data_IF_972017682369
#
_entry.id   IF_972017682369
#
_cell.length_a   1.000
_cell.length_b   1.000
_cell.length_c   1.000
_cell.angle_alpha   90.00
_cell.angle_beta   90.00
_cell.angle_gamma   90.00
#
_symmetry.space_group_name_H-M   'P 1'
#
loop_
_entity.id
_entity.type
_entity.pdbx_description
1 polymer ?
#
# COMPACT_ATOMS: atom_id res chain seq x y z
N UNK A 1 1.32 -9.16 -14.71
CA UNK A 1 0.14 -8.50 -13.90
C UNK A 1 1.39 -7.10 -13.27
N UNK A 2 0.56 -5.82 -13.21
CA UNK A 2 1.26 -4.82 -12.58
C UNK A 2 0.27 -4.67 -10.97
N UNK A 3 0.96 -4.94 -10.14
CA UNK A 3 0.61 -4.91 -8.51
C UNK A 3 0.82 -3.50 -8.05
N UNK A 4 -0.59 -3.08 -7.27
CA UNK A 4 -0.32 -1.55 -6.28
C UNK A 4 -0.31 -2.32 -5.16
N UNK A 5 0.38 -1.81 -4.71
CA UNK A 5 0.57 -2.24 -3.30
C UNK A 5 0.07 -0.78 -2.03
N UNK A 6 -0.60 -0.66 -1.37
CA UNK A 6 -0.82 0.04 -0.37
C UNK A 6 -0.36 -0.20 0.67
N UNK A 7 -0.08 0.64 2.14
CA UNK A 7 0.53 0.36 3.15
C UNK A 7 0.72 -0.40 3.64
N UNK A 8 -0.84 -1.20 3.83
CA UNK A 8 -1.42 -2.33 4.39
C UNK A 8 -0.53 -3.35 4.11
N UNK A 9 -0.76 -3.34 2.79
CA UNK A 9 -0.26 -4.61 2.11
C UNK A 9 1.78 -4.76 1.97
N UNK A 10 1.95 -3.23 1.58
CA UNK A 10 3.55 -3.25 2.37
C UNK A 10 4.21 -3.69 3.59
N UNK A 11 3.85 -3.41 4.49
CA UNK A 11 3.94 -3.49 5.87
C UNK A 11 3.90 -5.04 6.24
N UNK A 12 3.33 -5.97 5.53
CA UNK A 12 2.99 -7.54 5.60
C UNK A 12 4.37 -7.86 5.27
N UNK A 13 5.37 -7.61 4.05
CA UNK A 13 6.05 -7.86 3.44
C UNK A 13 7.42 -7.91 4.46
N UNK A 14 7.51 -6.84 5.50
CA UNK A 14 8.68 -6.19 6.29
C UNK A 14 8.17 -7.12 7.89
N UNK A 15 7.54 -7.18 8.18
CA UNK A 15 7.22 -7.99 9.70
C UNK A 15 6.17 -9.14 8.96
N UNK A 16 6.46 -9.80 9.94
CA UNK A 16 5.45 -11.40 10.09
C UNK A 16 3.84 -10.65 10.55
N UNK A 17 3.23 -11.34 9.83
CA UNK A 17 1.52 -11.57 10.06
C UNK A 17 1.07 -12.24 9.19
N UNK A 18 -0.50 -12.31 9.75
CA UNK A 18 -1.22 -13.65 8.78
C UNK A 18 -1.28 -13.07 7.29
N UNK A 19 -0.93 -11.85 6.69
CA UNK A 19 -0.95 -11.38 5.69
C UNK A 19 0.37 -11.24 4.78
N UNK A 20 1.16 -12.21 5.98
CA UNK A 20 2.71 -11.70 4.77
C UNK A 20 2.90 -13.04 3.86
N UNK A 21 2.49 -14.29 3.96
CA UNK A 21 2.77 -14.91 2.54
C UNK A 21 1.92 -14.53 1.68
N UNK A 22 0.80 -14.53 1.40
CA UNK A 22 -0.13 -13.91 0.78
C UNK A 22 0.67 -12.90 -0.13
N UNK A 23 0.45 -11.70 0.48
CA UNK A 23 1.40 -10.78 0.19
C UNK A 23 2.76 -10.62 -0.89
N UNK A 24 3.11 -11.84 -0.02
CA UNK A 24 4.87 -11.94 -0.34
C UNK A 24 4.74 -12.83 -2.19
N UNK A 25 3.28 -13.64 -2.19
CA UNK A 25 3.03 -14.34 -3.40
C UNK A 25 2.68 -13.15 -3.96
N UNK A 26 2.25 -12.52 -4.04
CA UNK A 26 1.68 -11.35 -4.83
C UNK A 26 2.78 -10.52 -5.71
N UNK A 27 3.73 -10.32 -4.47
CA UNK A 27 4.82 -9.53 -4.56
C UNK A 27 5.44 -10.08 -6.45
N UNK A 28 5.79 -11.40 -5.73
CA UNK A 28 6.93 -12.63 -6.62
C UNK A 28 6.03 -12.35 -8.10
N UNK A 29 4.59 -12.51 -7.89
CA UNK A 29 3.86 -12.93 -9.16
C UNK A 29 4.04 -11.26 -10.28
N UNK A 30 4.19 -10.32 -9.44
CA UNK A 30 3.93 -9.09 -10.50
C UNK A 30 4.92 -8.76 -11.27
N UNK A 31 5.00 -8.55 -12.44
CA UNK A 31 5.68 -8.29 -13.70
C UNK A 31 6.23 -6.48 -12.80
N UNK A 32 5.08 -5.86 -12.56
CA UNK A 32 5.43 -4.73 -11.79
C UNK A 32 5.07 -4.19 -10.51
N UNK A 33 5.77 -3.85 -9.61
CA UNK A 33 5.06 -3.32 -7.77
C UNK A 33 5.24 -1.88 -8.17
N UNK A 34 4.09 -1.38 -7.94
CA UNK A 34 3.45 0.03 -7.95
C UNK A 34 3.09 0.70 -6.31
N UNK A 35 3.88 1.74 -5.84
CA UNK A 35 2.77 2.41 -4.54
C UNK A 35 3.40 3.85 -5.09
N UNK A 36 2.39 4.82 -3.92
CA UNK A 36 2.78 6.31 -3.68
C UNK A 36 3.94 6.26 -2.78
N UNK A 37 4.36 7.53 -3.38
CA UNK A 37 5.76 7.55 -2.33
C UNK A 37 5.52 8.24 -0.95
N UNK A 38 4.16 8.34 -0.38
CA UNK A 38 4.00 8.65 0.59
C UNK A 38 3.72 7.35 1.51
N UNK A 39 3.79 6.43 0.74
CA UNK A 39 3.83 4.67 1.38
C UNK A 39 5.28 4.68 2.17
N UNK A 40 5.77 5.09 2.11
CA UNK A 40 7.39 4.83 3.44
C UNK A 40 7.04 5.39 4.40
N UNK A 41 6.94 6.60 4.13
CA UNK A 41 6.56 7.74 5.65
C UNK A 41 5.58 7.11 6.36
N UNK A 42 3.99 6.56 5.90
CA UNK A 42 3.53 5.24 6.22
C UNK A 42 3.85 3.88 6.81
N UNK A 43 4.54 3.67 6.48
CA UNK A 43 5.34 2.54 6.85
C UNK A 43 6.16 2.30 7.79
N UNK A 44 6.96 3.23 7.95
CA UNK A 44 7.85 3.94 8.89
C UNK A 44 6.71 4.02 10.29
N UNK A 45 5.90 4.80 10.01
CA UNK A 45 5.20 4.85 10.93
C UNK A 45 4.38 3.44 11.94
N UNK A 46 3.93 2.81 10.60
CA UNK A 46 3.14 1.79 11.24
C UNK A 46 4.45 0.70 12.07
N UNK A 47 5.45 0.69 11.44
CA UNK A 47 6.68 0.36 12.45
C UNK A 47 7.08 1.11 13.30
N UNK A 48 7.52 1.83 13.45
CA UNK A 48 7.50 2.89 14.45
C UNK A 48 6.44 2.48 15.74
N UNK A 49 5.17 2.34 15.57
CA UNK A 49 4.28 2.39 16.51
C UNK A 49 3.59 0.63 16.61
N UNK A 50 4.31 -0.42 15.94
CA UNK A 50 4.24 -1.64 16.63
C UNK A 50 5.90 -1.77 17.62
N UNK A 51 6.78 -0.75 17.11
CA UNK A 51 7.84 -1.12 18.47
C UNK A 51 7.14 -0.49 19.77
N UNK A 52 6.31 0.33 19.34
CA UNK A 52 6.05 1.52 20.92
C UNK A 52 4.92 0.57 21.31
N UNK A 53 4.25 -0.66 20.83
CA UNK A 53 3.39 -1.54 20.93
C UNK A 53 4.14 -2.61 21.80
N UNK A 54 5.17 -3.05 21.88
CA UNK A 54 5.71 -3.85 22.18
C UNK A 54 5.92 -5.53 21.49
N UNK A 55 5.75 -4.74 19.92
CA UNK A 55 5.23 -5.71 18.91
C UNK A 55 6.87 -6.27 18.04
N UNK A 56 7.59 -5.49 18.22
CA UNK A 56 8.87 -5.34 17.71
C UNK A 56 9.95 -4.69 18.93
N UNK A 57 10.73 -6.05 18.53
CA UNK A 57 12.07 -5.07 19.58
C UNK A 57 12.78 -4.07 18.95
N UNK A 58 13.67 -3.13 19.46
CA UNK A 58 14.59 -2.07 18.90
C UNK A 58 15.52 -2.95 17.58
N UNK A 59 16.12 -4.45 17.76
CA UNK A 59 16.91 -4.75 16.43
C UNK A 59 15.92 -5.56 15.81
N UNK A 60 14.63 -5.84 15.96
CA UNK A 60 13.58 -6.04 14.89
C UNK A 60 12.95 -5.24 13.83
N UNK A 61 12.87 -3.96 14.97
CA UNK A 61 12.56 -2.43 14.27
C UNK A 61 13.40 -2.21 13.16
N UNK A 62 14.52 -2.26 13.35
CA UNK A 62 15.65 -1.61 12.78
C UNK A 62 16.08 -2.90 11.37
N UNK A 63 15.66 -3.77 11.46
CA UNK A 63 15.64 -4.64 10.65
C UNK A 63 14.35 -4.76 9.53
N UNK A 64 13.27 -4.75 10.18
CA UNK A 64 12.49 -4.31 9.00
C UNK A 64 12.33 -3.03 8.63
N UNK A 65 12.88 -1.55 8.98
CA UNK A 65 13.11 -0.17 8.53
C UNK A 65 14.31 -0.82 6.75
N UNK A 66 15.34 -1.66 7.32
CA UNK A 66 16.17 -1.68 6.57
C UNK A 66 15.70 -2.90 5.48
N UNK A 67 14.37 -3.58 5.67
CA UNK A 67 14.00 -4.15 4.47
C UNK A 67 12.42 -3.50 4.09
N UNK A 68 12.27 -2.57 4.88
CA UNK A 68 11.02 -1.66 4.09
C UNK A 68 12.16 -0.89 2.89
N UNK A 69 13.24 0.00 2.97
CA UNK A 69 14.17 0.82 2.19
C UNK A 69 14.18 0.02 0.96
N UNK A 70 14.56 -1.52 1.09
CA UNK A 70 14.83 -2.34 0.09
C UNK A 70 13.45 -2.49 -0.85
N UNK A 71 12.12 -2.85 -0.06
CA UNK A 71 11.23 -3.23 -0.67
C UNK A 71 10.84 -1.57 -1.66
N UNK A 72 11.11 -0.39 -1.00
CA UNK A 72 10.40 1.12 -1.45
C UNK A 72 11.81 0.98 -2.90
N UNK A 73 12.92 0.39 -2.59
CA UNK A 73 13.85 0.77 -3.97
C UNK A 73 13.50 -0.17 -5.08
N UNK A 74 12.54 -1.26 -5.03
CA UNK A 74 12.16 -1.95 -6.14
C UNK A 74 10.96 -0.95 -6.66
N UNK A 75 10.14 -0.45 -6.01
CA UNK A 75 8.67 0.03 -6.20
C UNK A 75 8.68 1.49 -7.72
N UNK A 76 8.22 1.00 -8.27
CA UNK A 76 7.39 1.96 -9.52
C UNK A 76 6.86 2.90 -8.52
N UNK A 77 7.31 3.98 -8.24
CA UNK A 77 6.74 5.25 -7.29
C UNK A 77 5.91 6.13 -8.09
N UNK A 78 4.50 6.51 -7.39
CA UNK A 78 3.80 7.61 -8.07
C UNK A 78 4.47 8.31 -7.13
N UNK A 79 4.00 9.94 -7.93
CA UNK A 79 4.60 11.61 -7.08
C UNK A 79 3.29 11.95 -6.23
N UNK A 80 3.20 12.24 -5.25
CA UNK A 80 2.46 13.06 -4.64
C UNK A 80 2.34 14.35 -5.31
N UNK A 81 2.03 15.00 -6.18
CA UNK A 81 1.83 15.98 -6.58
C UNK A 81 0.19 16.89 -6.81
N UNK A 82 0.25 17.98 -7.29
CA UNK A 82 -0.94 18.50 -6.89
C UNK A 82 -2.41 17.62 -7.85
N UNK A 83 -1.92 17.77 -9.00
CA UNK A 83 -3.18 17.06 -9.37
C UNK A 83 -3.42 15.58 -8.81
N UNK A 84 -3.08 14.63 -8.36
CA UNK A 84 -3.30 13.39 -7.38
C UNK A 84 -4.00 13.96 -6.33
N UNK A 85 -3.25 15.01 -5.67
CA UNK A 85 -3.95 15.57 -4.49
C UNK A 85 -5.04 15.87 -4.70
N UNK A 86 -5.52 16.82 -5.94
CA UNK A 86 -6.96 17.26 -6.03
C UNK A 86 -8.02 16.01 -6.13
N UNK A 87 -7.63 14.93 -7.09
CA UNK A 87 -8.06 13.50 -7.60
C UNK A 87 -8.50 13.19 -6.44
N UNK A 88 -7.64 12.45 -5.28
CA UNK A 88 -7.75 12.08 -4.07
C UNK A 88 -8.76 13.03 -3.03
N UNK A 89 -8.97 13.96 -3.02
CA UNK A 89 -9.79 15.03 -2.45
C UNK A 89 -11.46 14.75 -2.96
N UNK A 90 -11.87 14.78 -4.37
CA UNK A 90 -13.06 14.51 -4.89
C UNK A 90 -13.17 12.86 -4.48
N UNK A 91 -11.92 11.55 -4.50
CA UNK A 91 -12.33 10.36 -4.14
C UNK A 91 -12.94 10.20 -2.49
N UNK A 92 -12.12 11.20 -2.08
CA UNK A 92 -12.60 10.96 -0.64
C UNK A 92 -14.18 11.27 -0.14
N UNK A 93 -14.68 12.16 -0.99
CA UNK A 93 -15.65 12.78 -0.73
C UNK A 93 -16.90 11.71 -1.51
N UNK A 94 -16.31 11.66 -2.75
CA UNK A 94 -17.83 10.57 -3.04
C UNK A 94 -17.38 8.87 -2.83
N UNK A 95 -16.25 8.90 -2.19
CA UNK A 95 -16.17 7.16 -1.83
C UNK A 95 -16.36 7.21 -0.09
N UNK A 96 -16.12 8.07 0.31
CA UNK A 96 -16.13 8.57 1.96
C UNK A 96 -15.01 7.63 2.43
N UNK A 97 -13.91 8.27 2.00
CA UNK A 97 -12.68 7.54 2.63
C UNK A 97 -11.68 8.59 3.22
N UNK A 98 -11.08 7.97 4.27
CA UNK A 98 -10.11 9.03 4.76
C UNK A 98 -8.69 9.28 3.97
N UNK A 99 -7.84 10.65 3.55
CA UNK A 99 -7.83 11.14 3.10
C UNK A 99 -6.32 10.16 2.56
N UNK A 100 -5.68 9.96 3.11
CA UNK A 100 -4.39 8.66 2.71
C UNK A 100 -5.24 7.68 2.09
N UNK A 101 -6.11 6.96 2.36
CA UNK A 101 -6.62 6.15 1.72
C UNK A 101 -7.01 6.80 0.26
N UNK A 102 -8.15 7.66 0.21
CA UNK A 102 -7.72 8.57 -1.32
C UNK A 102 -6.68 8.35 -1.85
N UNK A 103 -5.90 9.04 -1.22
CA UNK A 103 -4.27 9.16 -2.03
C UNK A 103 -3.76 7.33 -2.77
N UNK A 104 -3.84 6.87 -2.30
CA UNK A 104 -3.63 5.59 -2.31
C UNK A 104 -4.68 5.09 -3.85
N UNK A 105 -5.44 5.60 -3.21
CA UNK A 105 -7.34 4.81 -4.65
C UNK A 105 -6.36 5.65 -5.98
N UNK A 106 -6.47 7.26 -5.75
CA UNK A 106 -5.91 8.17 -6.72
C UNK A 106 -4.60 8.12 -7.68
N UNK A 107 -3.57 7.21 -6.79
CA UNK A 107 -2.48 6.79 -6.93
C UNK A 107 -2.23 5.66 -7.89
N UNK A 108 -3.75 4.66 -7.79
CA UNK A 108 -3.77 3.12 -8.27
C UNK A 108 -4.27 3.64 -9.71
N UNK A 109 -5.11 4.32 -9.85
CA UNK A 109 -5.84 4.74 -11.12
C UNK A 109 -5.47 5.32 -11.87
N UNK A 110 -4.01 5.96 -11.62
CA UNK A 110 -3.00 6.58 -12.50
C UNK A 110 -2.49 5.06 -13.55
N UNK A 111 -2.50 3.73 -12.96
CA UNK A 111 -1.79 2.85 -13.16
C UNK A 111 -2.83 2.68 -14.89
N UNK A 112 -3.68 3.02 -14.90
CA UNK A 112 -4.19 2.99 -16.25
C UNK A 112 -4.12 1.33 -17.18
N UNK A 113 -4.41 0.16 -16.04
CA UNK A 113 -3.74 -1.20 -17.01
C UNK A 113 -4.76 -2.42 -16.75
N UNK A 114 -5.16 -2.89 -17.98
CA UNK A 114 -6.26 -3.79 -17.13
C UNK A 114 -5.95 -4.71 -16.80
N UNK A 115 -4.53 -5.19 -16.59
CA UNK A 115 -3.94 -6.34 -15.69
C UNK A 115 -3.56 -5.68 -13.83
N UNK A 116 -4.14 -4.41 -13.95
CA UNK A 116 -3.48 -3.60 -12.72
C UNK A 116 -4.45 -4.23 -11.46
N UNK A 117 -3.65 -4.43 -10.84
CA UNK A 117 -4.71 -5.29 -8.92
C UNK A 117 -4.41 -4.29 -8.28
N UNK A 118 -5.37 -3.94 -7.42
CA UNK A 118 -4.80 -3.39 -6.20
C UNK A 118 -5.10 -3.89 -5.12
N UNK A 119 -3.73 -4.43 -4.21
CA UNK A 119 -3.76 -5.00 -3.14
C UNK A 119 -3.73 -4.21 -1.64
N UNK A 120 -4.56 -4.42 -0.80
CA UNK A 120 -4.89 -3.87 0.64
C UNK A 120 -5.51 -4.85 1.63
N UNK A 121 -5.38 -4.57 3.14
CA UNK A 121 -5.80 -4.70 4.11
C UNK A 121 -6.70 -4.13 4.31
N UNK A 122 -7.22 -3.20 3.86
CA UNK A 122 -8.07 -1.77 4.23
C UNK A 122 -9.63 -2.42 3.58
N UNK A 123 -10.64 -2.68 4.29
CA UNK A 123 -11.74 -2.69 3.96
C UNK A 123 -12.34 -2.00 3.03
N UNK A 124 -12.09 -0.77 3.64
CA UNK A 124 -12.78 0.45 3.29
C UNK A 124 -12.48 1.35 1.60
N UNK A 125 -10.90 0.80 1.60
CA UNK A 125 -10.06 1.15 0.20
C UNK A 125 -10.40 0.38 -0.57
N UNK A 126 -10.49 -1.52 -0.07
CA UNK A 126 -11.11 -2.42 -1.11
C UNK A 126 -12.41 -1.97 -1.96
N UNK A 127 -13.42 -1.99 -0.99
CA UNK A 127 -14.65 -1.57 -0.97
C UNK A 127 -14.70 -0.50 -2.55
N UNK A 128 -14.03 1.10 -2.21
CA UNK A 128 -14.22 2.07 -2.52
C UNK A 128 -13.88 1.65 -4.40
N UNK A 129 -12.44 0.96 -4.28
CA UNK A 129 -11.75 0.38 -5.37
C UNK A 129 -12.72 -0.46 -6.45
N UNK A 130 -13.33 -1.40 -6.15
CA UNK A 130 -14.48 -2.42 -6.54
C UNK A 130 -15.20 -1.63 -7.04
N UNK A 131 -16.45 -0.94 -6.73
CA UNK A 131 -17.18 0.37 -6.97
C UNK A 131 -16.49 0.82 -7.95
N UNK A 132 -15.62 1.17 -8.12
CA UNK A 132 -14.53 2.22 -9.44
C UNK A 132 -14.26 0.91 -10.64
N UNK A 133 -14.92 -0.28 -10.45
CA UNK A 133 -13.79 -1.04 -11.37
C UNK A 133 -12.70 -1.65 -11.09
N UNK A 134 -11.77 -1.48 -9.98
CA UNK A 134 -10.49 -2.04 -9.88
C UNK A 134 -10.67 -3.77 -9.59
N UNK A 135 -9.77 -4.78 -9.94
CA UNK A 135 -9.27 -5.73 -9.75
C UNK A 135 -8.48 -5.73 -7.66
N UNK A 136 -8.96 -6.06 -7.06
CA UNK A 136 -8.31 -6.23 -6.02
C UNK A 136 -8.23 -7.42 -5.45
N UNK A 137 -6.66 -7.55 -4.71
CA UNK A 137 -7.23 -8.77 -3.89
C UNK A 137 -6.83 -8.34 -2.52
N UNK A 138 -7.15 -8.89 -1.23
CA UNK A 138 -7.44 -8.29 -0.17
C UNK A 138 -6.80 -9.54 0.93
N UNK A 139 -5.72 -9.48 1.73
CA UNK A 139 -5.23 -10.77 2.72
C UNK A 139 -6.06 -10.64 3.83
N UNK A 140 -6.22 -12.04 4.07
CA UNK A 140 -7.05 -12.27 5.05
C UNK A 140 -5.90 -13.09 6.33
#
# INVERSE_FOLDING_TARGET
>A
MIAYFDTSALVPLVVEEPGSRFCARLWDKAARVVSVRIAYAEGRAALAQAHRLGRLTSPALREAVSQLDAVYGQLDRIEVDDDLVRRAGLLAEEQALRGYDAVHLAAAERIQDRDAVLISGDAQLCRAARQMGFAVSQPQ
#
